data_IF_600485126261
#
_entry.id   IF_600485126261
#
_cell.length_a   1.000
_cell.length_b   1.000
_cell.length_c   1.000
_cell.angle_alpha   90.00
_cell.angle_beta   90.00
_cell.angle_gamma   90.00
#
_symmetry.space_group_name_H-M   'P 1'
#
loop_
_entity.id
_entity.type
_entity.pdbx_description
1 polymer ?
#
# COMPACT_ATOMS: atom_id res chain seq x y z
N UNK A 1 67.45 11.71 68.68
CA UNK A 1 65.67 10.91 69.21
C UNK A 1 64.88 11.15 67.85
N UNK A 2 65.04 10.84 66.75
CA UNK A 2 64.15 11.56 65.63
C UNK A 2 63.36 10.14 65.02
N UNK A 3 62.66 9.68 65.37
CA UNK A 3 61.58 8.26 64.22
C UNK A 3 60.40 8.18 64.58
N UNK A 4 58.88 9.11 64.32
CA UNK A 4 57.98 8.73 64.15
C UNK A 4 56.68 9.68 63.29
N UNK A 5 56.23 9.64 62.09
CA UNK A 5 54.88 10.01 61.53
C UNK A 5 54.99 9.81 59.77
N UNK A 6 55.08 8.62 59.37
CA UNK A 6 54.32 8.20 58.02
C UNK A 6 53.79 6.66 57.80
N UNK A 7 52.14 6.57 57.75
CA UNK A 7 51.36 5.92 58.51
C UNK A 7 50.06 6.23 57.66
N UNK A 8 49.73 7.79 57.98
CA UNK A 8 47.83 7.47 57.57
C UNK A 8 47.70 8.59 56.42
N UNK A 9 48.17 8.83 55.52
CA UNK A 9 47.70 9.02 53.77
C UNK A 9 47.72 8.13 53.13
N UNK A 10 48.59 7.39 52.98
CA UNK A 10 47.94 6.21 52.64
C UNK A 10 47.11 5.08 52.12
N UNK A 11 46.59 5.03 52.98
CA UNK A 11 45.04 4.06 52.98
C UNK A 11 43.42 4.95 52.81
N UNK A 12 44.12 6.17 52.97
CA UNK A 12 42.69 6.91 52.53
C UNK A 12 42.56 7.21 50.95
N UNK A 13 43.74 7.24 50.46
CA UNK A 13 43.49 7.32 48.89
C UNK A 13 43.36 5.66 48.45
N UNK A 14 43.83 4.61 49.22
CA UNK A 14 43.58 3.35 48.28
C UNK A 14 42.16 2.81 48.55
N UNK A 15 41.13 3.14 49.87
CA UNK A 15 39.88 3.39 50.07
C UNK A 15 39.30 4.19 48.72
N UNK A 16 39.36 5.33 48.61
CA UNK A 16 38.70 5.99 47.62
C UNK A 16 38.96 5.81 46.30
N UNK A 17 39.91 4.89 45.96
CA UNK A 17 40.38 4.09 44.67
C UNK A 17 39.93 3.00 44.02
N UNK A 18 39.38 2.38 44.95
CA UNK A 18 38.48 0.71 45.47
C UNK A 18 37.09 0.82 45.29
N UNK A 19 36.41 2.45 45.78
CA UNK A 19 35.53 2.21 45.97
C UNK A 19 34.79 2.76 44.56
N UNK A 20 35.68 3.84 43.90
CA UNK A 20 35.07 4.33 42.53
C UNK A 20 35.52 2.72 41.72
N UNK A 21 36.60 2.46 41.61
CA UNK A 21 36.79 0.58 40.97
C UNK A 21 35.23 -0.24 41.19
N UNK A 22 34.52 -0.07 42.14
CA UNK A 22 33.79 -0.93 42.48
C UNK A 22 32.64 -0.59 41.85
N UNK A 23 32.19 1.35 41.59
CA UNK A 23 31.39 1.55 41.48
C UNK A 23 31.44 1.36 39.70
N UNK A 24 32.19 1.60 39.35
CA UNK A 24 32.49 1.29 37.80
C UNK A 24 32.23 0.27 37.48
N UNK A 25 32.61 -1.30 38.31
CA UNK A 25 32.23 -2.88 37.95
C UNK A 25 30.62 -3.05 37.95
N UNK A 26 30.03 -2.71 38.98
CA UNK A 26 28.72 -2.42 38.96
C UNK A 26 27.91 -1.89 38.25
N UNK A 27 28.41 -0.15 37.52
CA UNK A 27 27.80 -0.05 36.28
C UNK A 27 27.75 -0.40 35.25
N UNK A 28 28.94 -0.84 34.85
CA UNK A 28 29.84 -2.08 33.71
C UNK A 28 28.94 -3.46 33.80
N UNK A 29 28.60 -3.94 34.98
CA UNK A 29 27.39 -5.48 35.07
C UNK A 29 26.46 -5.09 35.13
N UNK A 30 25.84 -3.93 35.52
CA UNK A 30 24.43 -3.75 34.94
C UNK A 30 24.43 -3.60 33.93
N UNK A 31 25.07 -2.60 33.12
CA UNK A 31 25.00 -2.15 31.43
C UNK A 31 24.85 -3.88 31.10
N UNK A 32 26.24 -4.53 31.12
CA UNK A 32 26.18 -5.69 30.96
C UNK A 32 25.09 -6.90 30.84
N UNK A 33 23.88 -6.67 31.76
CA UNK A 33 22.98 -7.10 32.39
C UNK A 33 21.98 -6.86 31.35
N UNK A 34 22.06 -5.50 31.73
CA UNK A 34 20.83 -4.76 31.15
C UNK A 34 21.11 -4.92 29.29
N UNK A 35 22.02 -4.92 28.58
CA UNK A 35 22.23 -5.31 27.29
C UNK A 35 21.49 -7.01 26.66
N UNK A 36 22.22 -7.62 28.16
CA UNK A 36 21.41 -9.15 27.58
C UNK A 36 20.40 -9.36 27.88
N UNK A 37 19.50 -8.64 28.41
CA UNK A 37 18.02 -8.90 28.86
C UNK A 37 17.61 -8.05 27.75
N UNK A 38 17.83 -7.30 27.01
CA UNK A 38 17.82 -6.27 25.82
C UNK A 38 17.79 -7.36 24.60
N UNK A 39 18.93 -7.99 24.50
CA UNK A 39 18.58 -8.71 23.52
C UNK A 39 18.09 -10.48 23.59
N UNK A 40 17.68 -10.40 24.85
CA UNK A 40 16.87 -12.07 25.41
C UNK A 40 15.24 -11.41 24.31
N UNK A 41 15.24 -10.26 25.17
CA UNK A 41 13.37 -9.45 24.59
C UNK A 41 13.50 -9.22 23.24
N UNK A 42 14.47 -9.05 22.54
CA UNK A 42 14.29 -8.81 21.21
C UNK A 42 14.27 -9.85 20.48
N UNK A 43 14.87 -10.59 20.53
CA UNK A 43 14.64 -12.54 20.34
C UNK A 43 13.64 -12.72 20.19
N UNK A 44 13.35 -12.96 21.57
CA UNK A 44 11.43 -13.46 21.68
C UNK A 44 10.25 -12.33 21.17
N UNK A 45 10.69 -11.18 20.52
CA UNK A 45 10.33 -10.10 19.71
C UNK A 45 10.16 -10.70 18.04
N UNK A 46 11.51 -10.46 17.71
CA UNK A 46 11.84 -11.47 16.29
C UNK A 46 10.94 -12.54 16.20
N UNK A 47 10.60 -13.59 16.86
CA UNK A 47 9.96 -14.57 16.71
C UNK A 47 8.17 -14.51 17.05
N UNK A 48 7.67 -13.49 16.92
CA UNK A 48 6.57 -13.25 17.19
C UNK A 48 5.92 -13.02 15.71
N UNK A 49 4.32 -13.48 15.33
CA UNK A 49 4.01 -13.31 14.30
C UNK A 49 2.98 -11.45 14.06
N UNK A 50 3.56 -11.10 13.53
CA UNK A 50 2.97 -9.35 13.33
C UNK A 50 3.44 -8.77 12.17
N UNK A 51 3.15 -7.46 12.34
CA UNK A 51 3.86 -6.54 11.05
C UNK A 51 5.05 -6.16 11.10
N UNK A 52 5.30 -6.38 12.07
CA UNK A 52 7.03 -5.75 12.63
C UNK A 52 8.06 -6.84 11.79
N UNK A 53 7.33 -8.33 11.99
CA UNK A 53 8.25 -9.30 11.57
C UNK A 53 7.90 -10.19 10.38
N UNK A 54 7.18 -9.23 9.75
CA UNK A 54 6.37 -10.03 8.05
C UNK A 54 7.47 -9.28 6.96
N UNK A 55 8.65 -8.69 6.97
CA UNK A 55 9.14 -8.10 6.29
C UNK A 55 8.47 -7.68 4.87
N UNK A 56 7.50 -6.44 5.42
CA UNK A 56 6.70 -6.03 4.39
C UNK A 56 7.86 -5.13 3.89
N UNK A 57 8.61 -4.62 4.18
CA UNK A 57 10.13 -3.52 3.62
C UNK A 57 8.92 -2.66 2.62
N UNK A 58 7.99 -1.80 2.45
CA UNK A 58 7.81 -0.82 1.75
C UNK A 58 8.47 0.80 1.83
N UNK A 59 9.14 1.24 0.58
CA UNK A 59 9.15 2.69 0.31
C UNK A 59 8.56 3.53 1.19
N UNK A 60 9.27 4.58 1.73
CA UNK A 60 8.13 5.52 2.30
C UNK A 60 7.11 6.40 0.98
N UNK A 61 6.97 5.97 0.03
CA UNK A 61 5.88 6.95 -0.95
C UNK A 61 5.41 5.81 -0.97
N UNK A 62 5.71 4.10 -0.87
CA UNK A 62 4.46 3.36 -0.62
C UNK A 62 3.84 3.29 0.84
N UNK A 63 4.32 3.84 1.59
CA UNK A 63 3.55 3.58 2.84
C UNK A 63 2.48 4.78 2.34
N UNK A 64 2.94 6.00 2.40
CA UNK A 64 1.96 6.87 2.56
C UNK A 64 0.72 6.75 1.54
N UNK A 65 0.94 6.21 -0.08
CA UNK A 65 0.01 5.71 -0.70
C UNK A 65 -0.52 4.44 -0.22
N UNK A 66 -0.47 3.56 0.68
CA UNK A 66 -0.91 2.73 1.54
C UNK A 66 -1.96 2.94 2.80
N UNK A 67 -1.71 4.00 3.47
CA UNK A 67 -2.22 5.08 4.58
C UNK A 67 -3.41 5.67 3.86
N UNK A 68 -3.15 6.04 2.37
CA UNK A 68 -4.50 6.81 2.03
C UNK A 68 -5.38 5.86 1.46
N UNK A 69 -4.71 4.66 1.07
CA UNK A 69 -6.10 3.27 0.35
C UNK A 69 -6.70 2.86 2.03
N UNK A 70 -5.85 2.76 2.61
CA UNK A 70 -6.29 2.43 3.48
C UNK A 70 -7.80 2.76 4.74
N UNK A 71 -7.19 4.72 4.15
CA UNK A 71 -8.38 5.29 5.25
C UNK A 71 -9.79 5.28 3.74
N UNK A 72 -8.88 5.54 2.28
CA UNK A 72 -10.31 5.45 1.81
C UNK A 72 -11.32 3.92 1.93
N UNK A 73 -10.58 2.78 2.61
CA UNK A 73 -11.49 1.72 2.91
C UNK A 73 -12.34 2.49 3.54
N UNK A 74 -12.60 3.35 4.68
CA UNK A 74 -13.34 3.56 5.52
C UNK A 74 -12.87 3.14 6.97
N UNK A 75 -14.22 3.41 7.97
CA UNK A 75 -14.39 3.33 9.47
C UNK A 75 -15.85 2.56 9.59
N UNK A 76 -17.04 1.49 8.49
CA UNK A 76 -17.98 1.38 8.71
C UNK A 76 -17.83 0.19 9.57
N UNK A 77 -18.53 0.32 10.94
CA UNK A 77 -18.82 -0.95 11.42
C UNK A 77 -19.39 -2.02 10.27
N UNK A 78 -18.92 -3.55 10.78
CA UNK A 78 -19.58 -4.29 9.69
C UNK A 78 -18.68 -4.75 8.71
N UNK A 79 -17.52 -4.12 8.65
CA UNK A 79 -16.33 -4.27 7.84
C UNK A 79 -15.41 -5.69 8.46
N UNK A 80 -15.52 -7.34 7.57
CA UNK A 80 -15.18 -8.17 8.56
C UNK A 80 -13.33 -8.19 8.84
N UNK A 81 -12.77 -7.17 8.37
CA UNK A 81 -11.65 -6.59 8.32
C UNK A 81 -11.34 -5.51 8.96
N UNK A 82 -11.72 -5.28 9.61
CA UNK A 82 -11.76 -3.30 10.55
C UNK A 82 -10.78 -3.50 11.10
N UNK A 83 -10.69 -4.55 12.01
CA UNK A 83 -9.69 -4.77 12.91
C UNK A 83 -8.11 -4.98 12.50
N UNK A 84 -8.13 -5.76 11.44
CA UNK A 84 -6.41 -5.99 10.63
C UNK A 84 -6.02 -4.53 9.76
N UNK A 85 -7.33 -4.12 9.35
CA UNK A 85 -7.03 -2.44 8.63
C UNK A 85 -6.28 -1.41 9.55
N UNK A 86 -6.84 -1.30 11.00
CA UNK A 86 -6.39 -0.64 11.94
C UNK A 86 -4.98 -1.32 12.57
N UNK A 87 -5.03 -2.53 12.77
CA UNK A 87 -3.27 -3.03 12.55
C UNK A 87 -2.51 -2.63 11.39
N UNK A 88 -2.89 -2.62 10.26
CA UNK A 88 -2.18 -2.29 9.53
C UNK A 88 -1.96 -0.96 9.05
N UNK A 89 -2.61 -0.18 9.92
CA UNK A 89 -2.99 1.45 9.63
C UNK A 89 -1.38 1.60 10.79
N UNK A 90 -1.74 0.96 12.16
CA UNK A 90 -0.94 1.38 12.91
C UNK A 90 0.44 1.07 13.12
N UNK A 91 1.03 0.18 12.26
CA UNK A 91 2.43 -0.04 11.63
C UNK A 91 2.82 0.67 10.49
N UNK A 92 1.91 0.85 9.62
CA UNK A 92 2.50 1.99 8.61
C UNK A 92 2.44 3.72 9.79
N UNK A 93 2.03 3.59 10.31
CA UNK A 93 1.62 5.19 10.72
C UNK A 93 3.28 4.91 11.82
N UNK A 94 3.78 3.79 12.75
CA UNK A 94 4.82 4.11 12.73
C UNK A 94 6.19 3.89 12.01
N UNK A 95 5.82 2.94 11.33
CA UNK A 95 7.27 3.23 9.91
C UNK A 95 7.49 4.36 9.30
N UNK A 96 6.36 5.29 9.07
CA UNK A 96 6.04 7.00 9.01
C UNK A 96 6.96 8.65 9.57
N UNK A 97 6.55 7.89 11.07
CA UNK A 97 7.37 8.35 12.61
C UNK A 97 6.09 8.97 13.14
N UNK A 98 4.66 8.84 12.83
CA UNK A 98 3.79 8.79 13.68
C UNK A 98 3.17 8.16 14.78
N UNK A 99 3.75 7.95 15.58
CA UNK A 99 3.93 7.29 16.83
C UNK A 99 2.46 7.16 17.38
N UNK A 100 2.39 8.61 17.61
CA UNK A 100 1.23 8.89 18.23
C UNK A 100 -0.32 7.73 17.73
N UNK A 101 -0.60 8.01 16.48
CA UNK A 101 -1.64 8.00 15.27
C UNK A 101 -0.88 6.30 15.79
N UNK A 102 0.20 5.62 15.59
CA UNK A 102 0.48 4.13 15.51
C UNK A 102 -0.65 3.23 16.61
N UNK A 103 0.01 4.23 18.42
CA UNK A 103 -0.98 4.03 19.37
C UNK A 103 -2.45 3.74 19.30
N UNK A 104 -2.75 4.67 18.73
CA UNK A 104 -4.32 5.32 18.53
C UNK A 104 -4.68 4.33 17.66
N UNK A 105 -4.27 3.65 16.67
CA UNK A 105 -5.00 2.65 15.44
C UNK A 105 -4.76 1.17 16.03
N UNK A 106 -3.60 0.66 17.10
CA UNK A 106 -3.76 -0.28 18.01
C UNK A 106 -4.74 -0.66 18.73
N UNK A 107 -4.48 0.55 19.72
CA UNK A 107 -5.97 0.65 20.37
C UNK A 107 -7.73 0.14 19.57
N UNK A 108 -7.40 1.23 18.38
CA UNK A 108 -8.66 0.86 17.69
C UNK A 108 -8.76 -0.42 17.29
N UNK A 109 -7.83 -1.24 16.70
CA UNK A 109 -7.74 -2.74 16.36
C UNK A 109 -8.18 -3.35 17.10
N UNK A 110 -7.86 -3.62 18.88
CA UNK A 110 -8.59 -4.12 19.80
C UNK A 110 -9.80 -4.14 20.12
N UNK A 111 -10.31 -2.78 19.82
CA UNK A 111 -11.55 -2.47 20.15
C UNK A 111 -12.70 -3.34 18.61
N UNK A 112 -12.12 -3.25 17.77
CA UNK A 112 -13.01 -3.91 16.22
C UNK A 112 -12.81 -4.93 16.83
N UNK A 113 -11.85 -5.43 17.46
CA UNK A 113 -11.89 -6.91 17.37
C UNK A 113 -12.60 -7.42 18.33
N UNK A 114 -12.75 -6.91 19.65
CA UNK A 114 -13.95 -7.33 20.61
C UNK A 114 -14.96 -6.90 20.41
N UNK A 115 -15.47 -5.92 19.43
CA UNK A 115 -16.69 -5.31 19.13
C UNK A 115 -17.52 -6.40 17.98
N UNK A 116 -16.33 -7.25 16.73
CA UNK A 116 -16.98 -8.29 15.67
C UNK A 116 -16.80 -9.63 16.59
N UNK A 117 -15.87 -10.04 17.58
CA UNK A 117 -15.89 -11.39 18.10
C UNK A 117 -16.94 -11.24 19.81
N UNK A 118 -17.33 -10.05 20.12
CA UNK A 118 -17.58 -9.84 21.52
C UNK A 118 -19.11 -10.87 22.18
N UNK A 119 -19.76 -11.99 20.92
CA UNK A 119 -20.42 -12.98 21.32
C UNK A 119 -20.01 -14.50 21.67
N UNK A 120 -18.44 -14.65 21.74
CA UNK A 120 -17.68 -15.36 21.89
C UNK A 120 -16.41 -14.84 23.32
N UNK A 121 -16.24 -14.46 23.36
CA UNK A 121 -14.59 -13.97 24.41
C UNK A 121 -14.59 -12.56 23.80
N UNK A 122 -14.18 -11.73 25.21
CA UNK A 122 -12.92 -10.75 24.81
C UNK A 122 -12.22 -10.68 24.39
N UNK A 123 -11.07 -11.62 24.55
CA UNK A 123 -9.64 -12.08 24.35
C UNK A 123 -10.06 -13.29 23.50
N UNK A 124 -8.99 -13.28 22.33
CA UNK A 124 -8.83 -14.70 21.30
C UNK A 124 -7.73 -14.61 20.29
N UNK A 125 -7.56 -15.47 19.74
CA UNK A 125 -6.47 -15.98 18.66
C UNK A 125 -6.31 -14.60 17.81
N UNK A 126 -7.18 -13.96 16.94
CA UNK A 126 -7.67 -12.43 16.47
C UNK A 126 -6.55 -11.24 17.13
N UNK A 127 -6.52 -11.39 18.35
CA UNK A 127 -5.89 -10.42 18.83
C UNK A 127 -4.01 -10.71 18.72
N UNK A 128 -3.48 -12.20 18.62
CA UNK A 128 -2.31 -12.36 18.47
C UNK A 128 -1.39 -10.94 17.84
N UNK A 129 -1.82 -10.98 16.22
CA UNK A 129 -0.86 -10.08 15.99
C UNK A 129 -0.92 -8.56 16.43
N UNK A 130 -2.01 -7.97 16.87
CA UNK A 130 -2.44 -6.81 17.61
C UNK A 130 -1.62 -6.72 18.80
N UNK A 131 -1.56 -7.94 19.46
CA UNK A 131 -0.16 -7.23 20.96
C UNK A 131 1.13 -7.81 20.38
N UNK A 132 1.17 -8.65 19.25
CA UNK A 132 2.65 -8.57 18.78
C UNK A 132 3.28 -7.17 18.41
N UNK A 133 2.04 -6.11 17.60
CA UNK A 133 2.61 -5.03 17.13
C UNK A 133 2.83 -4.23 18.29
N UNK A 134 1.55 -4.30 19.25
CA UNK A 134 2.06 -3.30 20.77
C UNK A 134 3.29 -3.71 21.53
N UNK A 135 3.52 -4.73 21.40
CA UNK A 135 4.92 -5.25 21.85
C UNK A 135 6.04 -4.90 21.19
N UNK A 136 6.13 -4.78 20.12
CA UNK A 136 6.91 -4.04 19.04
C UNK A 136 7.54 -2.57 19.88
N UNK A 137 5.62 -1.72 19.52
CA UNK A 137 5.55 -0.33 19.88
C UNK A 137 6.22 -0.19 21.23
N UNK A 138 6.00 -0.85 21.99
CA UNK A 138 6.58 -0.87 23.40
C UNK A 138 8.46 -0.81 23.51
N UNK A 139 8.43 -1.89 23.08
CA UNK A 139 10.12 -1.89 23.05
C UNK A 139 10.73 -1.16 22.13
N UNK A 140 10.34 -0.46 21.13
CA UNK A 140 10.90 0.33 20.39
C UNK A 140 10.46 2.21 20.96
N UNK A 141 9.49 2.41 22.20
CA UNK A 141 9.57 3.50 22.90
C UNK A 141 10.66 3.45 24.07
N UNK A 142 11.24 2.26 24.51
CA UNK A 142 12.12 1.62 25.28
C UNK A 142 10.72 1.33 26.67
N UNK A 143 10.42 1.33 26.65
CA UNK A 143 9.17 0.81 27.83
C UNK A 143 9.37 -0.87 27.69
N UNK A 144 10.07 -1.38 28.28
CA UNK A 144 10.58 -2.70 28.45
C UNK A 144 9.24 -3.41 29.22
N UNK A 145 8.66 -2.73 30.72
CA UNK A 145 7.88 -3.49 30.78
C UNK A 145 6.56 -3.67 30.17
N UNK A 146 6.08 -2.79 29.56
CA UNK A 146 5.04 -2.80 28.85
C UNK A 146 5.43 -3.72 27.78
N UNK A 147 6.36 -3.87 27.01
CA UNK A 147 6.82 -4.83 25.68
C UNK A 147 6.39 -5.99 26.24
N UNK A 148 7.01 -6.71 27.44
CA UNK A 148 6.85 -7.65 28.24
C UNK A 148 5.51 -8.15 28.71
N UNK A 149 5.07 -7.02 29.31
CA UNK A 149 3.54 -7.98 29.02
C UNK A 149 2.87 -7.72 27.78
N UNK A 150 2.43 -6.91 26.93
CA UNK A 150 2.43 -7.53 25.73
C UNK A 150 2.67 -8.92 25.15
N UNK A 151 4.36 -8.97 25.04
CA UNK A 151 4.76 -10.09 25.12
C UNK A 151 4.06 -11.78 25.60
N UNK A 152 3.76 -11.41 27.34
CA UNK A 152 3.28 -12.16 28.09
C UNK A 152 1.63 -12.61 27.55
N UNK A 153 1.10 -11.41 27.18
CA UNK A 153 -0.30 -11.72 26.31
C UNK A 153 -0.21 -12.85 25.43
N UNK A 154 0.38 -12.37 24.58
CA UNK A 154 0.83 -13.18 23.13
C UNK A 154 0.94 -14.87 23.14
N UNK A 155 1.95 -14.66 24.87
CA UNK A 155 2.05 -16.59 25.63
C UNK A 155 0.88 -16.90 25.57
N UNK A 156 0.18 -16.06 26.15
CA UNK A 156 -1.06 -16.78 27.27
C UNK A 156 -2.21 -17.20 25.77
N UNK A 157 -2.45 -16.05 25.11
CA UNK A 157 -3.33 -16.80 24.17
C UNK A 157 -2.70 -17.79 22.64
N UNK A 158 -1.60 -18.08 22.95
CA UNK A 158 -0.80 -19.26 21.97
C UNK A 158 -1.06 -20.71 22.64
N UNK A 159 -0.98 -20.65 23.78
CA UNK A 159 -0.88 -21.67 25.01
C UNK A 159 -2.54 -21.81 24.97
N UNK A 160 -3.16 -20.99 25.21
CA UNK A 160 -4.69 -20.91 24.99
C UNK A 160 -5.55 -21.79 23.76
N UNK A 161 -5.24 -21.17 22.40
CA UNK A 161 -5.60 -21.38 21.29
C UNK A 161 -4.15 -22.01 20.58
N UNK A 162 -3.92 -23.34 20.49
CA UNK A 162 -2.46 -23.54 20.11
C UNK A 162 -2.70 -23.71 18.80
N UNK A 163 -1.45 -23.80 17.75
CA UNK A 163 -1.28 -23.56 16.32
C UNK A 163 -1.99 -25.30 16.36
N UNK A 164 -2.06 -25.92 15.08
CA UNK A 164 -2.91 -27.40 14.66
C UNK A 164 -1.36 -28.12 14.91
N UNK A 165 -0.37 -27.92 14.35
CA UNK A 165 0.86 -28.09 14.32
C UNK A 165 2.43 -27.09 14.86
N UNK A 166 3.23 -27.75 15.54
CA UNK A 166 4.75 -26.94 16.14
C UNK A 166 4.79 -26.06 14.28
N UNK A 167 4.84 -26.58 13.19
CA UNK A 167 5.49 -26.27 11.89
C UNK A 167 4.49 -25.08 11.39
N UNK A 168 3.07 -24.99 11.87
CA UNK A 168 1.96 -24.47 11.49
C UNK A 168 1.55 -22.92 12.13
N UNK A 169 0.67 -21.90 11.43
CA UNK A 169 0.35 -21.05 12.56
C UNK A 169 -0.99 -20.90 12.69
N UNK A 170 -1.24 -20.42 13.83
CA UNK A 170 -3.32 -20.12 13.86
C UNK A 170 -3.71 -19.69 12.86
N UNK A 171 -4.81 -20.06 12.42
CA UNK A 171 -5.78 -19.73 11.21
C UNK A 171 -6.25 -18.04 11.09
N UNK A 172 -6.07 -17.75 12.21
CA UNK A 172 -6.26 -16.12 12.39
C UNK A 172 -5.19 -15.32 11.95
N UNK A 173 -3.81 -15.67 12.32
CA UNK A 173 -2.71 -15.42 12.07
C UNK A 173 -2.07 -15.30 10.18
N UNK A 174 -2.69 -16.56 9.74
CA UNK A 174 -2.42 -16.76 8.54
C UNK A 174 -3.23 -16.16 7.70
N UNK A 175 -4.77 -15.76 7.81
CA UNK A 175 -5.38 -15.06 7.60
C UNK A 175 -4.93 -13.20 7.25
N UNK A 176 -4.79 -13.03 8.55
CA UNK A 176 -4.30 -11.29 8.72
C UNK A 176 -3.00 -11.28 7.86
N UNK A 177 -1.94 -12.23 7.95
CA UNK A 177 -0.92 -12.35 7.35
C UNK A 177 -1.31 -12.53 5.79
N UNK A 178 -2.03 -13.37 5.35
CA UNK A 178 -2.87 -13.07 3.65
C UNK A 178 -3.31 -11.48 4.06
N UNK A 179 -4.15 -11.32 3.93
CA UNK A 179 -4.37 -9.98 4.01
C UNK A 179 -4.29 -9.01 3.91
N UNK A 180 -2.73 -8.90 4.15
CA UNK A 180 -1.60 -7.50 4.77
C UNK A 180 -1.14 -8.12 3.27
N UNK A 181 -0.67 -9.10 3.23
CA UNK A 181 0.28 -9.24 1.75
C UNK A 181 -0.27 -9.33 0.65
N UNK A 182 -1.83 -9.01 0.50
CA UNK A 182 -2.32 -8.58 -0.33
C UNK A 182 -2.19 -7.14 -1.04
N UNK A 183 -1.88 -6.09 -0.23
CA UNK A 183 -1.62 -4.80 -0.11
C UNK A 183 -0.38 -4.74 -0.67
N UNK A 184 0.77 -5.18 -0.34
CA UNK A 184 2.13 -5.12 -1.01
C UNK A 184 2.66 -5.43 -2.73
N UNK A 185 4.02 -6.44 -2.55
CA UNK A 185 4.57 -6.24 -3.95
C UNK A 185 3.60 -7.76 -4.95
N UNK A 186 4.07 -7.54 -5.84
CA UNK A 186 3.38 -9.12 -6.73
C UNK A 186 3.73 -10.51 -6.05
N UNK A 187 5.01 -10.54 -5.30
CA UNK A 187 5.40 -11.93 -5.08
C UNK A 187 5.31 -11.78 -3.43
N UNK A 188 4.81 -10.80 -2.74
CA UNK A 188 3.43 -10.79 -1.30
C UNK A 188 2.07 -11.04 -1.96
N UNK A 189 1.75 -10.93 -3.08
CA UNK A 189 0.71 -11.26 -3.37
C UNK A 189 0.13 -12.63 -3.74
N UNK A 190 1.11 -13.06 -4.64
CA UNK A 190 1.08 -15.03 -4.22
C UNK A 190 1.30 -15.19 -3.35
N UNK A 191 1.98 -14.67 -2.17
CA UNK A 191 2.52 -15.58 -1.39
C UNK A 191 0.97 -15.36 -0.24
N UNK A 192 0.02 -14.62 -0.57
CA UNK A 192 -0.97 -13.85 0.26
C UNK A 192 -1.92 -14.84 -0.34
N UNK A 193 -2.12 -15.50 -1.39
CA UNK A 193 -3.26 -16.72 -1.45
C UNK A 193 -2.71 -18.01 -1.16
N UNK A 194 -1.75 -18.19 -1.21
CA UNK A 194 -1.41 -20.03 -0.38
C UNK A 194 -1.63 -19.73 1.31
N UNK A 195 -1.21 -18.37 2.34
CA UNK A 195 -1.60 -18.01 3.08
C UNK A 195 -3.12 -18.47 3.39
N UNK A 196 -3.66 -17.47 2.43
CA UNK A 196 -5.78 -18.20 2.67
C UNK A 196 -5.74 -18.97 2.69
N UNK A 197 -5.17 -20.22 1.45
CA UNK A 197 -5.68 -21.14 1.39
C UNK A 197 -5.32 -22.34 2.70
N UNK A 198 -4.15 -22.17 3.18
CA UNK A 198 -3.67 -22.65 4.73
C UNK A 198 -4.82 -22.18 5.89
N UNK A 199 -5.38 -21.17 5.98
CA UNK A 199 -6.17 -20.70 6.98
C UNK A 199 -7.96 -21.38 6.48
N UNK A 200 -8.30 -21.50 5.54
CA UNK A 200 -9.25 -22.00 4.54
C UNK A 200 -9.20 -23.76 5.17
N UNK A 201 -8.53 -24.73 4.83
CA UNK A 201 -8.19 -25.69 5.21
C UNK A 201 -7.89 -26.04 6.43
N UNK A 202 -8.06 -25.15 7.53
CA UNK A 202 -8.20 -25.28 8.68
C UNK A 202 -9.37 -24.99 9.56
N UNK A 203 -10.56 -23.87 9.03
CA UNK A 203 -11.39 -23.33 9.05
C UNK A 203 -12.44 -22.98 7.53
N UNK A 204 -12.74 -23.60 6.85
CA UNK A 204 -13.22 -23.69 5.90
C UNK A 204 -14.72 -22.87 5.84
N UNK A 205 -15.50 -22.81 6.85
CA UNK A 205 -16.35 -22.28 6.84
C UNK A 205 -16.54 -20.68 7.10
N UNK A 206 -15.34 -20.20 7.69
CA UNK A 206 -14.81 -18.71 7.22
C UNK A 206 -15.12 -17.73 5.65
N UNK A 207 -16.49 -17.27 5.30
CA UNK A 207 -16.75 -16.88 3.89
C UNK A 207 -16.03 -15.80 3.28
N UNK A 208 -15.26 -14.73 4.39
CA UNK A 208 -14.57 -13.71 4.15
C UNK A 208 -13.34 -14.18 3.66
N UNK A 209 -12.59 -15.22 4.42
CA UNK A 209 -11.44 -15.85 4.11
C UNK A 209 -11.47 -16.23 2.47
N UNK A 210 -12.50 -17.21 2.14
CA UNK A 210 -12.57 -17.82 0.59
C UNK A 210 -12.96 -16.67 -0.25
N UNK A 211 -13.66 -15.82 0.16
CA UNK A 211 -13.99 -14.38 -0.85
C UNK A 211 -12.16 -13.51 -1.11
N UNK A 212 -11.70 -13.56 0.20
CA UNK A 212 -10.49 -12.91 0.08
C UNK A 212 -9.28 -13.77 -1.02
N UNK A 213 -8.95 -14.74 -0.52
CA UNK A 213 -8.27 -16.06 -1.38
C UNK A 213 -8.71 -15.74 -2.88
N UNK A 214 -9.75 -15.81 -3.17
CA UNK A 214 -10.25 -15.37 -4.17
C UNK A 214 -9.58 -13.95 -5.15
N UNK A 215 -9.85 -12.99 -4.39
CA UNK A 215 -9.76 -11.65 -4.63
C UNK A 215 -8.09 -11.76 -4.71
N UNK A 216 -7.06 -12.30 -3.72
CA UNK A 216 -5.36 -12.83 -4.23
C UNK A 216 -5.19 -12.86 -5.52
N UNK A 217 -6.34 -14.56 -5.80
CA UNK A 217 -5.63 -14.87 -7.16
C UNK A 217 -5.98 -14.02 -8.13
N UNK A 218 -7.00 -13.41 -7.94
CA UNK A 218 -7.23 -11.98 -9.43
C UNK A 218 -6.48 -11.44 -9.42
N UNK A 219 -6.01 -10.47 -8.30
CA UNK A 219 -5.14 -9.91 -8.00
C UNK A 219 -3.80 -10.09 -8.94
N UNK A 220 -3.51 -11.03 -8.78
CA UNK A 220 -2.25 -12.18 -9.48
C UNK A 220 -2.20 -11.88 -10.63
N UNK A 221 -3.71 -12.57 -11.30
CA UNK A 221 -3.82 -12.48 -13.07
C UNK A 221 -3.64 -11.18 -13.31
N UNK A 222 -4.36 -10.04 -12.89
CA UNK A 222 -4.58 -8.73 -13.42
C UNK A 222 -2.95 -8.21 -13.71
N UNK A 223 -1.81 -8.68 -13.07
CA UNK A 223 -0.79 -8.29 -13.25
C UNK A 223 0.20 -9.48 -14.24
N UNK A 224 -0.26 -10.55 -15.40
CA UNK A 224 0.17 -11.58 -15.59
C UNK A 224 -0.20 -11.23 -17.19
N UNK A 225 -0.12 -10.72 -17.64
CA UNK A 225 -0.82 -10.62 -19.33
C UNK A 225 -1.59 -11.64 -19.88
N UNK A 226 -1.90 -12.29 -19.08
CA UNK A 226 -2.74 -13.97 -19.30
C UNK A 226 -3.75 -13.68 -19.44
N UNK A 227 -4.75 -14.07 -19.90
CA UNK A 227 -6.19 -14.11 -19.87
C UNK A 227 -6.65 -14.86 -18.35
N UNK A 228 -7.50 -14.49 -18.22
CA UNK A 228 -7.98 -15.23 -16.60
C UNK A 228 -8.39 -16.84 -17.23
N UNK A 229 -8.04 -17.51 -16.37
CA UNK A 229 -8.08 -18.75 -16.34
C UNK A 229 -10.02 -19.04 -16.47
N UNK A 230 -10.17 -20.28 -16.81
CA UNK A 230 -11.81 -20.67 -16.66
C UNK A 230 -11.96 -21.31 -15.11
N UNK A 231 -11.14 -21.91 -14.24
CA UNK A 231 -11.00 -22.32 -12.99
C UNK A 231 -10.86 -21.32 -12.30
N UNK A 232 -10.35 -19.78 -12.37
CA UNK A 232 -10.68 -19.24 -11.53
C UNK A 232 -11.84 -18.06 -11.65
N UNK A 233 -12.52 -18.14 -12.80
CA UNK A 233 -13.89 -17.64 -13.21
C UNK A 233 -14.86 -18.37 -12.08
N UNK A 234 -14.84 -19.40 -12.64
CA UNK A 234 -15.86 -20.73 -11.38
C UNK A 234 -15.38 -20.45 -10.00
N UNK A 235 -14.66 -20.58 -9.39
CA UNK A 235 -14.30 -19.73 -8.18
C UNK A 235 -14.67 -18.44 -7.71
N UNK A 236 -14.26 -17.68 -9.01
CA UNK A 236 -15.11 -16.31 -8.69
C UNK A 236 -16.63 -16.09 -8.81
N UNK A 237 -17.31 -17.23 -9.43
CA UNK A 237 -18.37 -17.41 -9.31
C UNK A 237 -19.03 -17.67 -7.81
N UNK A 238 -18.64 -19.13 -8.08
CA UNK A 238 -18.95 -19.96 -6.04
C UNK A 238 -18.85 -18.66 -4.71
N UNK A 239 -17.56 -17.83 -4.81
CA UNK A 239 -17.06 -17.11 -3.91
C UNK A 239 -18.31 -15.57 -4.14
N UNK A 240 -19.09 -15.44 -5.08
CA UNK A 240 -19.82 -14.38 -5.38
C UNK A 240 -21.15 -14.96 -4.55
N UNK A 241 -21.71 -16.08 -4.77
CA UNK A 241 -22.69 -17.22 -4.68
C UNK A 241 -22.72 -17.38 -3.04
N UNK A 242 -21.32 -17.51 -2.47
CA UNK A 242 -21.20 -17.36 -1.31
C UNK A 242 -21.05 -16.25 -0.33
N UNK A 243 -20.81 -15.04 -0.89
CA UNK A 243 -20.83 -13.80 -0.45
C UNK A 243 -21.12 -12.78 -0.70
N UNK A 244 -22.50 -12.41 -1.15
CA UNK A 244 -23.10 -12.00 -2.14
C UNK A 244 -23.07 -10.17 -1.48
N UNK A 245 -23.45 -10.28 -0.55
CA UNK A 245 -22.86 -9.01 -0.04
C UNK A 245 -21.74 -8.10 -0.21
N UNK A 246 -20.34 -9.08 -1.02
CA UNK A 246 -19.52 -8.58 -1.35
C UNK A 246 -19.38 -8.03 -3.09
N UNK A 247 -20.03 -6.94 -2.91
CA UNK A 247 -20.26 -6.03 -4.36
C UNK A 247 -19.16 -5.73 -4.81
N UNK A 248 -17.44 -5.59 -4.28
CA UNK A 248 -16.43 -5.95 -4.98
C UNK A 248 -16.21 -6.96 -5.98
N UNK A 249 -16.27 -8.15 -5.21
CA UNK A 249 -16.15 -9.56 -5.87
C UNK A 249 -17.16 -9.84 -7.16
N UNK A 250 -18.35 -9.06 -6.43
CA UNK A 250 -19.21 -8.97 -8.05
C UNK A 250 -18.84 -8.24 -9.18
N UNK A 251 -18.38 -6.79 -8.98
CA UNK A 251 -17.64 -6.16 -10.25
C UNK A 251 -17.01 -6.25 -10.93
N UNK A 252 -15.95 -7.86 -9.81
CA UNK A 252 -15.01 -8.50 -10.82
C UNK A 252 -15.01 -9.36 -11.21
N UNK A 253 -16.37 -9.57 -10.85
CA UNK A 253 -16.59 -11.06 -11.32
C UNK A 253 -17.75 -10.39 -12.67
N UNK A 254 -18.45 -9.89 -12.94
CA UNK A 254 -19.11 -9.07 -14.15
C UNK A 254 -17.64 -8.78 -15.12
N UNK A 255 -16.63 -8.12 -14.53
CA UNK A 255 -15.78 -7.25 -15.83
C UNK A 255 -14.76 -8.82 -15.86
N UNK A 256 -14.99 -10.07 -15.64
CA UNK A 256 -14.05 -10.82 -15.93
C UNK A 256 -15.29 -11.52 -17.44
N UNK A 257 -16.59 -11.79 -16.71
CA UNK A 257 -17.51 -12.11 -17.70
C UNK A 257 -17.43 -11.17 -18.89
N UNK A 258 -17.22 -10.10 -18.92
CA UNK A 258 -17.25 -9.02 -20.12
C UNK A 258 -16.21 -9.42 -20.77
N UNK A 259 -15.08 -9.31 -20.15
CA UNK A 259 -13.59 -10.06 -20.59
C UNK A 259 -14.15 -11.34 -21.60
N UNK A 260 -15.07 -12.07 -21.33
CA UNK A 260 -15.48 -13.38 -22.09
C UNK A 260 -16.29 -13.31 -22.92
N UNK A 261 -16.93 -11.84 -23.58
CA UNK A 261 -18.34 -11.42 -23.98
C UNK A 261 -19.24 -11.81 -24.00
N UNK A 262 -19.50 -12.01 -22.57
CA UNK A 262 -20.74 -11.96 -22.02
C UNK A 262 -21.36 -10.87 -22.14
N UNK A 263 -22.60 -10.55 -22.26
CA UNK A 263 -23.67 -9.78 -22.16
C UNK A 263 -24.01 -9.27 -20.40
N UNK A 264 -23.50 -8.24 -19.90
CA UNK A 264 -22.93 -8.05 -19.11
C UNK A 264 -23.81 -6.92 -18.06
N UNK A 265 -24.71 -6.15 -19.38
CA UNK A 265 -25.39 -5.01 -19.04
C UNK A 265 -26.56 -4.68 -18.08
N UNK A 266 -27.63 -5.54 -18.04
CA UNK A 266 -28.26 -5.63 -17.02
C UNK A 266 -28.09 -5.83 -15.53
N UNK A 267 -26.93 -6.57 -15.67
CA UNK A 267 -26.43 -7.44 -13.94
C UNK A 267 -25.62 -6.43 -13.41
N UNK A 268 -24.58 -5.27 -14.57
CA UNK A 268 -23.90 -3.79 -14.10
C UNK A 268 -24.78 -3.10 -13.73
N UNK A 269 -26.20 -2.82 -14.03
CA UNK A 269 -27.13 -1.59 -13.74
C UNK A 269 -27.68 -1.98 -12.54
N UNK A 270 -27.87 -3.30 -12.06
CA UNK A 270 -28.30 -3.46 -10.67
C UNK A 270 -27.05 -3.96 -9.81
N UNK A 271 -26.18 -4.20 -10.23
CA UNK A 271 -25.00 -3.86 -9.29
C UNK A 271 -25.14 -2.43 -9.00
N UNK A 272 -24.64 -1.68 -9.76
CA UNK A 272 -24.44 0.23 -9.74
C UNK A 272 -25.81 0.40 -8.89
N UNK A 273 -27.13 0.09 -8.73
CA UNK A 273 -27.81 0.43 -7.19
C UNK A 273 -27.85 0.11 -6.83
N UNK A 274 -27.40 -1.42 -6.33
CA UNK A 274 -27.00 -1.77 -5.12
C UNK A 274 -25.83 -1.14 -4.44
N UNK A 275 -24.57 -1.11 -5.36
CA UNK A 275 -23.53 -0.01 -4.51
C UNK A 275 -23.57 1.64 -3.95
N UNK A 276 -24.69 1.86 -4.79
CA UNK A 276 -25.13 3.37 -4.44
C UNK A 276 -26.20 2.96 -3.48
N UNK A 277 -26.44 2.01 -2.78
CA UNK A 277 -26.96 1.97 -1.82
C UNK A 277 -26.23 2.00 -0.14
N UNK A 278 -24.95 1.53 -0.35
CA UNK A 278 -24.44 1.44 0.55
C UNK A 278 -23.58 2.83 0.90
N UNK A 279 -22.86 2.66 2.03
CA UNK A 279 -21.71 4.11 2.13
C UNK A 279 -20.48 3.52 0.99
N UNK A 280 -20.10 4.50 0.33
CA UNK A 280 -19.09 4.27 -0.62
C UNK A 280 -18.01 3.99 -0.19
N UNK A 281 -17.10 3.38 -0.40
CA UNK A 281 -15.89 3.41 -0.14
C UNK A 281 -14.36 2.40 -1.22
N UNK A 282 -13.32 2.41 -0.78
CA UNK A 282 -12.87 1.26 -1.51
C UNK A 282 -13.37 0.05 -1.66
N UNK A 283 -13.89 -0.42 -1.00
CA UNK A 283 -14.26 -1.61 -0.55
C UNK A 283 -15.98 -1.53 -1.11
N UNK A 284 -16.21 -0.48 -1.37
CA UNK A 284 -17.88 -0.71 -1.80
C UNK A 284 -17.93 -1.75 -3.40
N UNK A 285 -17.00 -1.62 -4.27
CA UNK A 285 -17.24 -2.15 -5.02
C UNK A 285 -17.55 -1.22 -6.51
N UNK A 286 -17.22 0.05 -6.37
CA UNK A 286 -17.59 1.46 -7.17
C UNK A 286 -16.31 1.51 -8.16
N UNK A 287 -15.21 1.12 -7.45
CA UNK A 287 -14.10 1.31 -8.81
C UNK A 287 -13.83 0.15 -9.58
N UNK A 288 -13.68 -0.76 -9.63
CA UNK A 288 -13.87 -1.99 -10.37
C UNK A 288 -15.48 -1.73 -11.46
N UNK A 289 -16.63 -1.73 -10.21
CA UNK A 289 -17.42 -1.47 -11.20
C UNK A 289 -17.77 0.23 -12.25
N UNK A 290 -17.00 1.28 -11.87
CA UNK A 290 -16.88 2.38 -13.02
C UNK A 290 -15.61 1.56 -14.11
N UNK A 291 -14.86 0.79 -13.62
CA UNK A 291 -13.73 0.46 -14.70
C UNK A 291 -14.93 -0.50 -15.78
N UNK A 292 -15.35 -1.91 -15.38
CA UNK A 292 -16.23 -2.50 -16.15
C UNK A 292 -17.63 -1.21 -16.88
N UNK A 293 -18.13 -0.49 -16.71
CA UNK A 293 -18.66 0.85 -17.41
C UNK A 293 -17.63 1.11 -18.43
N UNK A 294 -16.50 1.68 -18.22
CA UNK A 294 -15.81 2.61 -19.04
C UNK A 294 -15.33 1.77 -20.24
N UNK A 295 -14.87 0.45 -19.58
CA UNK A 295 -14.30 -0.55 -20.98
C UNK A 295 -15.31 -1.06 -21.35
N UNK A 296 -16.77 -1.63 -20.94
CA UNK A 296 -17.34 -2.56 -21.82
C UNK A 296 -18.66 -2.38 -21.95
N UNK A 297 -19.24 -1.23 -21.61
CA UNK A 297 -20.60 -0.65 -21.61
C UNK A 297 -20.66 0.28 -22.60
N UNK A 298 -19.95 1.95 -21.81
CA UNK A 298 -20.26 2.91 -21.90
C UNK A 298 -19.65 4.21 -21.07
N UNK A 299 -18.78 5.19 -21.64
CA UNK A 299 -17.80 6.24 -21.03
C UNK A 299 -18.41 6.83 -20.50
N UNK A 300 -19.56 7.04 -20.85
CA UNK A 300 -20.45 8.62 -20.85
C UNK A 300 -21.38 8.09 -19.53
N UNK A 301 -21.85 6.66 -19.14
CA UNK A 301 -22.52 5.95 -18.72
C UNK A 301 -21.88 6.19 -17.17
N UNK A 302 -20.44 5.99 -17.41
CA UNK A 302 -19.46 5.40 -16.27
C UNK A 302 -19.02 7.04 -15.47
N UNK A 303 -19.40 7.98 -16.34
CA UNK A 303 -19.26 9.31 -15.71
C UNK A 303 -20.36 10.02 -14.92
N UNK A 304 -20.94 9.73 -15.59
CA UNK A 304 -23.20 10.18 -15.25
C UNK A 304 -22.90 9.13 -13.64
N UNK A 305 -22.70 7.63 -13.36
CA UNK A 305 -22.56 7.09 -12.23
C UNK A 305 -21.62 7.43 -11.13
N UNK A 306 -20.08 7.84 -11.63
CA UNK A 306 -19.84 8.08 -11.06
C UNK A 306 -20.03 9.78 -10.31
N UNK A 307 -20.42 10.97 -11.07
CA UNK A 307 -21.05 11.98 -10.62
C UNK A 307 -22.36 11.81 -9.71
N UNK A 308 -23.09 10.83 -9.94
CA UNK A 308 -24.15 10.81 -8.93
C UNK A 308 -23.76 10.00 -7.81
N UNK A 309 -22.66 9.36 -7.86
CA UNK A 309 -22.40 8.82 -6.52
C UNK A 309 -21.49 9.42 -5.86
N UNK A 310 -20.91 10.84 -6.27
CA UNK A 310 -20.33 11.91 -5.62
C UNK A 310 -21.27 12.52 -5.46
N UNK A 311 -22.31 13.18 -6.01
CA UNK A 311 -23.53 13.51 -5.58
C UNK A 311 -23.75 13.64 -4.24
N UNK A 312 -24.11 11.72 -3.84
CA UNK A 312 -24.89 11.52 -3.05
C UNK A 312 -24.08 11.52 -1.50
N UNK A 313 -22.79 11.73 -1.58
CA UNK A 313 -21.65 11.65 -1.15
C UNK A 313 -20.54 12.42 -1.31
N UNK A 314 -20.81 13.88 -1.14
CA UNK A 314 -19.82 14.82 -1.84
C UNK A 314 -18.56 15.12 -0.54
N UNK A 315 -18.14 14.40 0.19
CA UNK A 315 -16.86 14.33 1.62
C UNK A 315 -16.35 13.31 1.28
N UNK A 316 -16.59 12.18 0.40
CA UNK A 316 -16.07 11.14 0.12
C UNK A 316 -14.97 11.09 -0.66
N UNK A 317 -13.65 11.82 -0.05
CA UNK A 317 -12.90 11.86 -1.11
C UNK A 317 -12.45 10.90 -1.95
N UNK A 318 -12.70 9.29 -1.50
CA UNK A 318 -12.23 8.25 -2.66
C UNK A 318 -13.50 8.70 -3.57
N UNK A 319 -14.34 9.17 -3.83
CA UNK A 319 -15.66 9.10 -4.79
C UNK A 319 -14.76 10.16 -6.00
N UNK A 320 -14.21 11.19 -4.98
CA UNK A 320 -13.57 12.22 -5.93
C UNK A 320 -12.99 11.98 -7.29
N UNK A 321 -11.44 10.76 -6.36
CA UNK A 321 -10.30 10.29 -7.10
C UNK A 321 -10.97 9.35 -8.24
N UNK A 322 -12.26 8.56 -8.22
CA UNK A 322 -12.99 8.05 -9.19
C UNK A 322 -13.50 8.94 -10.25
N UNK A 323 -13.96 9.80 -9.75
CA UNK A 323 -14.56 10.52 -10.59
C UNK A 323 -13.72 11.06 -11.84
N UNK A 324 -12.34 11.85 -11.08
CA UNK A 324 -11.12 12.28 -11.51
C UNK A 324 -10.69 11.17 -12.42
N UNK A 325 -10.39 10.06 -12.31
CA UNK A 325 -10.33 8.83 -13.30
C UNK A 325 -10.72 8.63 -14.34
N UNK A 326 -12.21 8.67 -13.91
CA UNK A 326 -13.59 8.77 -15.14
C UNK A 326 -13.19 9.59 -16.53
N UNK A 327 -13.00 11.19 -16.02
CA UNK A 327 -12.71 12.37 -17.03
C UNK A 327 -11.42 11.95 -17.22
N UNK A 328 -10.62 11.77 -16.72
CA UNK A 328 -8.92 11.27 -17.35
C UNK A 328 -9.13 10.29 -18.45
N UNK A 329 -10.02 9.48 -18.00
CA UNK A 329 -9.86 8.40 -19.16
C UNK A 329 -10.84 9.07 -20.59
N UNK A 330 -11.70 9.40 -20.51
CA UNK A 330 -12.77 9.60 -21.19
C UNK A 330 -11.79 10.77 -22.48
N UNK A 331 -11.06 11.76 -21.56
CA UNK A 331 -10.15 12.93 -22.32
C UNK A 331 -9.25 12.31 -22.94
N UNK A 332 -8.18 11.25 -22.48
CA UNK A 332 -7.10 10.61 -22.88
C UNK A 332 -7.37 9.25 -24.03
N UNK A 333 -8.85 8.15 -23.76
CA UNK A 333 -8.69 7.39 -24.97
C UNK A 333 -9.88 7.81 -25.75
N UNK A 334 -10.71 8.72 -25.51
CA UNK A 334 -11.64 9.49 -26.51
C UNK A 334 -11.73 10.52 -26.92
N UNK A 335 -10.43 10.40 -28.07
CA UNK A 335 -9.73 11.32 -28.54
C UNK A 335 -10.72 12.34 -30.25
N UNK A 336 -11.71 10.74 -30.41
CA UNK A 336 -12.28 11.43 -31.90
C UNK A 336 -13.36 12.47 -31.27
N UNK A 337 -13.87 11.84 -30.13
CA UNK A 337 -14.85 12.37 -29.55
C UNK A 337 -14.39 14.05 -29.41
N UNK A 338 -15.34 15.32 -30.04
CA UNK A 338 -15.56 16.32 -29.49
C UNK A 338 -15.10 16.42 -27.45
N UNK A 339 -14.75 17.23 -26.97
CA UNK A 339 -14.25 17.17 -26.04
C UNK A 339 -15.31 18.83 -25.34
N UNK A 340 -15.55 18.77 -24.33
CA UNK A 340 -16.83 20.34 -24.16
C UNK A 340 -15.99 20.78 -23.06
N UNK A 341 -15.43 21.75 -23.33
CA UNK A 341 -14.84 23.17 -22.48
C UNK A 341 -15.07 22.44 -21.07
N UNK A 342 -16.19 22.38 -20.62
CA UNK A 342 -17.01 22.38 -19.39
C UNK A 342 -16.67 21.18 -18.59
N UNK A 343 -16.47 19.59 -19.24
CA UNK A 343 -15.93 18.98 -18.91
C UNK A 343 -14.55 18.71 -18.54
N UNK A 344 -13.60 19.53 -18.90
CA UNK A 344 -12.44 19.73 -18.83
C UNK A 344 -12.13 20.45 -17.92
N UNK A 345 -12.92 22.03 -17.71
CA UNK A 345 -12.89 22.31 -16.55
C UNK A 345 -13.54 21.84 -14.92
N UNK A 346 -14.52 20.52 -15.66
CA UNK A 346 -14.83 19.59 -14.23
C UNK A 346 -13.56 19.21 -13.86
N UNK A 347 -12.99 18.39 -14.91
CA UNK A 347 -11.82 17.40 -14.70
C UNK A 347 -10.34 17.74 -13.82
N UNK A 348 -10.44 19.10 -13.99
CA UNK A 348 -9.09 20.38 -13.76
C UNK A 348 -9.44 20.17 -12.47
N UNK A 349 -10.99 21.00 -11.98
CA UNK A 349 -11.46 21.05 -10.90
C UNK A 349 -11.40 19.83 -9.77
N UNK A 350 -11.92 19.00 -10.49
CA UNK A 350 -11.68 17.44 -9.56
C UNK A 350 -10.24 17.06 -8.96
N UNK A 351 -9.62 17.30 -9.96
CA UNK A 351 -8.46 17.04 -9.78
C UNK A 351 -7.25 17.87 -8.59
N UNK A 352 -7.65 18.80 -8.49
CA UNK A 352 -6.97 20.28 -7.64
C UNK A 352 -7.80 19.27 -6.73
N UNK A 353 -8.68 19.19 -6.66
CA UNK A 353 -9.31 18.55 -5.07
C UNK A 353 -8.46 17.40 -4.52
N UNK A 354 -8.68 16.58 -5.66
CA UNK A 354 -7.87 15.10 -5.38
C UNK A 354 -6.54 15.31 -4.77
N UNK A 355 -6.04 16.16 -5.50
CA UNK A 355 -4.08 17.04 -5.20
C UNK A 355 -4.44 17.24 -3.90
N UNK A 356 -4.89 17.86 -3.42
CA UNK A 356 -5.59 18.96 -1.60
C UNK A 356 -5.21 17.72 -0.98
N UNK A 357 -6.35 16.61 -1.46
CA UNK A 357 -6.86 15.23 -0.63
C UNK A 357 -5.39 14.34 0.19
N UNK A 358 -4.87 14.22 -1.14
CA UNK A 358 -3.99 13.26 -1.08
C UNK A 358 -2.43 13.82 -1.09
N UNK A 359 -1.38 14.87 -0.35
CA UNK A 359 -0.68 15.11 -0.68
C UNK A 359 0.49 14.75 -0.56
N UNK A 360 0.71 13.64 0.27
CA UNK A 360 2.36 12.52 0.47
C UNK A 360 2.06 11.57 -1.03
N UNK A 361 0.78 11.21 -1.52
CA UNK A 361 0.68 10.44 -2.41
C UNK A 361 0.21 10.88 -4.05
N UNK A 362 -0.02 12.00 -4.25
CA UNK A 362 -0.58 12.71 -5.48
C UNK A 362 0.30 13.02 -6.68
N UNK A 363 1.63 12.32 -6.87
CA UNK A 363 2.50 12.34 -8.31
C UNK A 363 1.85 12.04 -8.99
N UNK A 364 1.07 10.90 -9.33
CA UNK A 364 0.32 10.64 -10.73
C UNK A 364 -0.74 11.47 -10.81
N UNK A 365 -1.33 12.14 -9.84
CA UNK A 365 -2.42 13.29 -9.89
C UNK A 365 -2.31 14.85 -10.48
N UNK A 366 -0.83 14.81 -10.07
CA UNK A 366 -0.62 15.83 -10.55
C UNK A 366 0.24 15.90 -12.00
N UNK A 367 0.94 14.98 -12.53
CA UNK A 367 1.39 14.09 -14.00
C UNK A 367 0.05 14.09 -14.57
N UNK A 368 -1.24 13.79 -14.08
CA UNK A 368 -2.42 13.49 -14.71
C UNK A 368 -3.21 14.73 -15.30
N UNK A 369 -2.87 15.83 -14.27
CA UNK A 369 -3.33 17.23 -14.41
C UNK A 369 -3.08 18.11 -15.09
N UNK A 370 -1.47 18.16 -15.34
CA UNK A 370 -0.53 18.35 -16.15
C UNK A 370 -1.40 18.32 -17.80
N UNK A 371 -0.98 16.98 -17.93
CA UNK A 371 -1.43 16.24 -19.11
C UNK A 371 -2.56 16.81 -19.75
N UNK A 372 -4.07 16.93 -18.41
CA UNK A 372 -5.12 17.32 -18.86
C UNK A 372 -4.68 18.47 -19.79
N UNK A 373 -3.84 20.20 -18.52
CA UNK A 373 -4.01 21.02 -19.36
C UNK A 373 -3.25 21.04 -20.43
N UNK A 374 -2.35 20.12 -21.03
CA UNK A 374 -1.41 20.01 -22.07
C UNK A 374 -2.70 19.92 -23.32
N UNK A 375 -3.24 18.05 -23.18
CA UNK A 375 -4.21 17.67 -24.21
C UNK A 375 -5.21 18.72 -24.55
N UNK A 376 -5.79 19.34 -23.64
CA UNK A 376 -7.66 19.87 -23.81
C UNK A 376 -6.38 21.30 -24.84
N UNK A 377 -5.26 21.53 -24.85
CA UNK A 377 -5.03 22.87 -25.73
C UNK A 377 -5.28 24.17 -24.37
N UNK A 378 -6.05 23.62 -23.11
CA UNK A 378 -6.29 24.55 -22.15
C UNK A 378 -5.69 25.41 -21.66
N UNK A 379 -4.60 25.09 -21.04
CA UNK A 379 -3.86 26.10 -20.88
C UNK A 379 -1.93 24.75 -20.97
N UNK A 380 -1.38 25.45 -22.37
CA UNK A 380 0.31 24.91 -22.18
C UNK A 380 1.35 25.66 -20.97
N UNK A 381 1.36 26.60 -20.81
CA UNK A 381 1.48 27.23 -19.67
C UNK A 381 1.47 26.51 -17.74
N UNK A 382 0.37 26.20 -17.89
CA UNK A 382 -0.01 25.11 -16.66
C UNK A 382 0.21 24.11 -16.43
N UNK A 383 0.62 23.36 -17.66
CA UNK A 383 0.95 21.93 -17.70
C UNK A 383 2.71 21.91 -17.41
N UNK A 384 3.43 23.11 -18.14
CA UNK A 384 4.49 23.47 -17.99
C UNK A 384 4.70 23.57 -16.40
N UNK A 385 4.30 24.82 -16.33
CA UNK A 385 4.64 25.07 -14.68
C UNK A 385 4.77 23.49 -14.07
N UNK A 386 3.47 22.83 -13.75
CA UNK A 386 3.08 21.96 -12.99
C UNK A 386 4.33 20.77 -13.35
N UNK A 387 5.12 20.79 -14.55
CA UNK A 387 6.29 19.71 -15.09
C UNK A 387 7.10 20.20 -13.95
N UNK A 388 7.55 21.74 -14.49
CA UNK A 388 8.78 22.04 -13.94
C UNK A 388 8.95 22.21 -12.04
N UNK A 389 7.91 22.21 -11.22
CA UNK A 389 7.54 22.01 -10.15
C UNK A 389 7.81 20.94 -9.44
N UNK A 390 7.50 19.91 -10.52
CA UNK A 390 7.47 18.26 -10.30
C UNK A 390 8.82 17.82 -10.10
N UNK A 391 9.42 18.51 -11.37
CA UNK A 391 11.33 18.24 -11.42
C UNK A 391 12.05 18.30 -10.90
N UNK A 392 11.58 19.57 -9.85
CA UNK A 392 12.31 20.13 -8.54
C UNK A 392 12.01 18.86 -7.28
N UNK A 393 11.59 18.61 -7.62
CA UNK A 393 10.33 17.46 -6.06
C UNK A 393 11.50 16.21 -5.37
N UNK A 394 11.95 16.29 -4.61
CA UNK A 394 12.24 15.01 -4.15
C UNK A 394 11.19 13.88 -4.14
N UNK A 395 11.72 13.27 -4.67
CA UNK A 395 11.33 11.45 -5.59
C UNK A 395 11.89 10.52 -5.33
N UNK A 396 11.41 9.03 -4.91
CA UNK A 396 12.16 8.12 -4.67
C UNK A 396 12.08 7.32 -6.09
N UNK A 397 13.23 6.60 -6.39
CA UNK A 397 13.31 6.20 -7.85
C UNK A 397 12.20 6.01 -8.61
N UNK A 398 11.74 5.44 -7.88
CA UNK A 398 10.77 4.83 -9.19
C UNK A 398 9.47 5.88 -9.49
N UNK A 399 9.33 7.05 -8.64
CA UNK A 399 8.42 8.44 -8.44
C UNK A 399 9.38 8.89 -9.83
N UNK A 400 10.54 9.52 -9.76
CA UNK A 400 11.43 9.76 -10.81
C UNK A 400 11.34 9.34 -11.90
N UNK A 401 11.65 8.48 -12.24
CA UNK A 401 11.36 7.72 -13.55
C UNK A 401 9.88 7.74 -14.25
N UNK A 402 9.03 7.50 -13.13
CA UNK A 402 7.64 7.62 -13.91
C UNK A 402 7.34 9.09 -13.92
N UNK A 403 8.03 10.36 -12.90
CA UNK A 403 8.19 11.60 -14.30
C UNK A 403 9.10 11.80 -15.03
N UNK A 404 10.11 11.46 -14.89
CA UNK A 404 10.90 11.63 -16.16
C UNK A 404 10.36 10.96 -17.55
N UNK A 405 9.65 9.61 -17.82
CA UNK A 405 8.83 8.84 -18.58
C UNK A 405 7.57 9.72 -19.10
N UNK A 406 6.72 10.59 -18.50
CA UNK A 406 5.78 11.10 -18.25
C UNK A 406 6.19 11.96 -19.30
N UNK A 407 6.99 13.27 -18.75
CA UNK A 407 7.74 14.56 -19.06
C UNK A 407 8.80 14.23 -20.36
N UNK A 408 9.01 13.50 -20.77
CA UNK A 408 9.75 13.07 -22.05
C UNK A 408 8.45 12.69 -22.95
N UNK A 409 7.30 12.33 -23.01
CA UNK A 409 5.99 11.92 -23.43
C UNK A 409 5.40 13.21 -23.98
N UNK A 410 5.59 14.23 -22.74
CA UNK A 410 4.92 15.54 -23.43
C UNK A 410 5.56 16.55 -23.81
N UNK A 411 7.12 16.73 -23.85
CA UNK A 411 7.89 16.87 -24.75
C UNK A 411 8.00 16.72 -26.24
N UNK A 412 7.81 15.38 -26.62
CA UNK A 412 7.48 15.15 -27.71
C UNK A 412 6.34 15.06 -28.05
N UNK A 413 4.89 14.72 -27.29
CA UNK A 413 3.83 14.92 -28.65
C UNK A 413 2.88 16.32 -28.46
N UNK A 414 3.85 16.70 -27.41
CA UNK A 414 2.97 18.37 -27.39
C UNK A 414 3.72 19.61 -27.70
N UNK A 415 5.20 19.28 -27.09
CA UNK A 415 6.32 20.64 -27.21
C UNK A 415 7.22 20.48 -28.76
N UNK A 416 6.76 19.28 -29.15
CA UNK A 416 7.66 18.75 -30.54
C UNK A 416 9.25 18.54 -30.15
N UNK A 417 9.58 18.72 -28.97
CA UNK A 417 10.95 18.94 -28.50
C UNK A 417 11.88 17.34 -28.28
N UNK A 418 12.19 16.54 -29.72
CA UNK A 418 12.54 15.35 -29.74
C UNK A 418 13.77 15.02 -29.15
N UNK A 419 14.74 16.25 -28.81
CA UNK A 419 15.62 15.76 -28.58
C UNK A 419 15.51 15.88 -26.82
N UNK A 420 14.86 16.90 -25.81
CA UNK A 420 14.94 16.91 -24.54
C UNK A 420 14.19 15.24 -24.33
N UNK A 421 13.16 15.47 -25.03
CA UNK A 421 12.19 13.93 -25.03
C UNK A 421 13.20 12.69 -24.82
N UNK A 422 14.47 12.20 -25.44
CA UNK A 422 15.36 11.55 -25.31
C UNK A 422 16.23 11.44 -24.38
N UNK A 423 16.34 12.92 -23.63
CA UNK A 423 17.22 12.90 -22.42
C UNK A 423 16.46 12.75 -21.08
N UNK A 424 15.42 12.90 -21.57
CA UNK A 424 14.64 12.41 -20.25
C UNK A 424 13.85 10.73 -20.23
N UNK A 425 14.00 10.38 -21.33
CA UNK A 425 13.89 8.59 -21.68
C UNK A 425 15.05 8.15 -20.99
N UNK A 426 16.42 8.96 -21.46
CA UNK A 426 18.09 8.24 -20.66
C UNK A 426 17.71 8.89 -19.16
N UNK A 427 17.45 9.84 -18.68
CA UNK A 427 17.32 9.49 -17.38
C UNK A 427 16.63 8.78 -16.74
N UNK A 428 15.56 8.59 -17.42
CA UNK A 428 14.59 7.31 -16.90
C UNK A 428 15.12 6.13 -16.74
N UNK A 429 15.40 5.41 -17.67
CA UNK A 429 16.23 4.63 -17.82
C UNK A 429 18.03 4.55 -17.45
N UNK A 430 18.41 5.45 -16.92
CA UNK A 430 19.66 5.47 -16.00
C UNK A 430 19.46 5.36 -14.32
N UNK A 431 18.16 5.09 -14.15
CA UNK A 431 18.32 4.72 -12.53
C UNK A 431 17.79 3.79 -12.40
N UNK A 432 18.80 2.68 -12.05
CA UNK A 432 18.97 1.51 -11.24
C UNK A 432 17.80 0.68 -11.04
N UNK A 433 16.82 1.45 -10.38
CA UNK A 433 15.59 0.52 -10.23
C UNK A 433 14.72 0.13 -11.10
N UNK A 434 14.52 -1.77 -11.12
CA UNK A 434 13.68 -2.29 -12.14
C UNK A 434 11.97 -2.22 -11.93
N UNK A 435 11.27 -1.40 -12.64
CA UNK A 435 10.12 -0.47 -13.29
C UNK A 435 9.49 -0.69 -14.10
N UNK A 436 8.20 -0.58 -14.63
CA UNK A 436 7.44 -0.45 -15.74
C UNK A 436 7.75 0.76 -16.83
N UNK A 437 8.50 2.00 -15.73
CA UNK A 437 8.33 3.18 -16.61
C UNK A 437 9.92 3.44 -16.82
N UNK A 438 11.26 2.62 -15.95
CA UNK A 438 12.41 2.05 -16.58
C UNK A 438 12.40 1.42 -18.03
N UNK A 439 11.65 0.31 -18.00
CA UNK A 439 11.54 -0.91 -19.11
C UNK A 439 10.79 0.18 -20.44
N UNK A 440 10.15 0.90 -19.83
CA UNK A 440 9.48 1.50 -21.19
C UNK A 440 10.29 2.24 -21.94
N UNK A 441 10.91 3.48 -21.24
CA UNK A 441 11.77 4.50 -21.53
C UNK A 441 13.19 3.44 -22.41
N UNK A 442 13.88 2.37 -21.99
CA UNK A 442 14.71 1.70 -22.66
C UNK A 442 14.13 1.31 -24.03
N UNK A 443 12.96 0.52 -23.68
CA UNK A 443 12.00 0.41 -25.01
C UNK A 443 11.89 1.35 -26.02
N UNK A 444 12.02 2.55 -25.77
CA UNK A 444 11.09 3.64 -26.62
C UNK A 444 12.65 4.30 -27.23
N UNK A 445 13.71 4.04 -26.49
CA UNK A 445 15.33 4.44 -27.04
C UNK A 445 15.67 3.43 -28.16
N UNK A 446 15.62 2.04 -27.70
CA UNK A 446 15.63 1.48 -28.38
C UNK A 446 14.85 1.32 -29.94
N UNK A 447 13.63 1.85 -30.06
CA UNK A 447 13.40 1.88 -31.56
C UNK A 447 13.63 3.13 -31.80
N UNK A 448 13.63 4.05 -30.94
CA UNK A 448 14.41 5.47 -32.15
C UNK A 448 15.53 4.85 -32.26
N UNK A 449 16.60 4.33 -31.74
CA UNK A 449 17.74 3.64 -32.51
C UNK A 449 17.88 2.76 -34.19
N UNK A 450 16.86 1.84 -33.52
CA UNK A 450 16.05 0.65 -34.67
C UNK A 450 15.70 1.65 -35.99
N UNK A 451 15.47 2.64 -36.03
CA UNK A 451 14.38 3.48 -37.06
C UNK A 451 16.03 4.77 -37.20
N UNK A 452 17.04 4.14 -37.31
CA UNK A 452 18.25 5.26 -37.41
C UNK A 452 17.73 6.34 -38.38
N UNK A 453 16.62 7.34 -37.74
CA UNK A 453 16.22 8.83 -38.30
C UNK A 453 16.43 9.47 -37.46
N UNK A 454 17.35 9.68 -36.34
CA UNK A 454 17.29 10.26 -35.64
C UNK A 454 18.74 10.82 -35.35
N UNK A 455 19.58 12.42 -35.14
CA UNK A 455 20.41 12.42 -34.86
C UNK A 455 21.26 11.77 -33.56
N UNK A 456 20.44 11.58 -32.75
CA UNK A 456 21.03 11.35 -31.35
C UNK A 456 21.20 9.61 -31.56
N UNK A 457 21.28 8.66 -32.39
CA UNK A 457 21.91 7.23 -32.74
C UNK A 457 22.68 6.69 -31.88
N UNK A 458 23.33 7.89 -32.31
CA UNK A 458 24.80 8.02 -31.53
C UNK A 458 24.93 7.37 -29.84
N UNK A 459 24.43 8.86 -29.39
CA UNK A 459 24.80 8.35 -27.89
C UNK A 459 23.79 7.99 -27.34
N UNK A 460 22.58 7.44 -28.03
CA UNK A 460 21.40 6.10 -27.59
C UNK A 460 22.28 5.02 -27.60
N UNK A 461 23.06 4.88 -28.64
CA UNK A 461 23.73 3.28 -28.97
C UNK A 461 25.12 3.40 -27.14
N UNK A 462 25.55 4.20 -27.24
CA UNK A 462 26.68 4.44 -26.22
C UNK A 462 26.19 4.31 -24.71
N UNK A 463 24.90 5.36 -24.40
CA UNK A 463 24.60 4.96 -23.23
C UNK A 463 23.46 3.19 -23.11
N UNK A 464 22.53 3.00 -24.18
CA UNK A 464 21.87 1.59 -24.13
C UNK A 464 23.55 0.27 -23.91
N UNK A 465 24.39 0.50 -24.33
CA UNK A 465 25.38 -0.40 -24.31
C UNK A 465 26.34 0.11 -22.79
N UNK A 466 26.20 0.98 -22.29
CA UNK A 466 26.48 1.47 -20.41
C UNK A 466 25.65 0.70 -19.97
N UNK A 467 24.23 0.77 -20.25
CA UNK A 467 23.44 0.08 -19.24
C UNK A 467 23.29 -1.49 -19.23
N UNK A 468 23.72 -1.80 -19.98
CA UNK A 468 23.74 -3.43 -20.06
C UNK A 468 25.15 -4.48 -19.26
N UNK A 469 26.28 -3.07 -18.62
CA UNK A 469 27.07 -3.64 -18.28
C UNK A 469 26.99 -3.20 -16.57
#
# INVERSE_FOLDING_TARGET
MILWCCTHSSSRHKEQRTEAYSQKRTESSCMMSAAQSQSTLEAKLEALQCHFTWDLDPSRSKLFRLRDKLEDIGTVEGYNWLGHIYNLQGYIHYQLGFTDNARSFFSRAAEAFRQMRNTVSDEGPWLVVNYGNQAWLHYHQGNKAESQAYLSKVYALMTEYPSPSQDELHPEIYAEKAWTLMKFSREKKQLAADYFQRAIRMQPDMVEWQSSHVLALVNVFKHSNKNLSDDILERMKIAKEHDPENLYLAALYLEACAMKGQKIEDEARELARAVLKKPVSSYSGIEPLLRLYRIYISMDEAIDLAEEALERHPDERYLKRCVATCYKMRIFLHRDSPLEHSMVERAISVYREVISLYPNSSLKSKIALANIYAQSNYSQAAADQIYEELLESDLDPKGAQMLYNYYAKHLHFIQKESHKSIEYHMKAAAIPQQSFYQKNSVSILERIRERNRNRMCGEIEEFLTNLQH
#
